data_IF_927453971261
#
_entry.id   IF_927453971261
#
_cell.length_a   1.000
_cell.length_b   1.000
_cell.length_c   1.000
_cell.angle_alpha   90.00
_cell.angle_beta   90.00
_cell.angle_gamma   90.00
#
_symmetry.space_group_name_H-M   'P 1'
#
loop_
_entity.id
_entity.type
_entity.pdbx_description
1 polymer ?
#
# COMPACT_ATOMS: atom_id res chain seq x y z
N UNK A 1 4.31 16.41 63.32
CA UNK A 1 5.38 16.92 61.38
C UNK A 1 5.65 15.69 60.85
N UNK A 2 5.59 15.15 60.01
CA UNK A 2 6.20 14.92 58.95
C UNK A 2 5.14 12.92 58.61
N UNK A 3 4.68 13.27 57.40
CA UNK A 3 4.46 12.22 56.57
C UNK A 3 4.97 11.77 55.90
N UNK A 4 5.29 10.35 55.69
CA UNK A 4 5.57 9.35 54.94
C UNK A 4 4.45 8.59 54.21
N UNK A 5 4.04 9.26 52.40
CA UNK A 5 2.79 8.22 51.66
C UNK A 5 3.97 7.27 51.03
N UNK A 6 3.75 6.04 51.12
CA UNK A 6 4.77 5.15 50.03
C UNK A 6 3.41 4.73 49.17
N UNK A 7 3.91 5.58 47.75
CA UNK A 7 3.36 5.39 46.39
C UNK A 7 4.14 4.30 46.06
N UNK A 8 3.05 2.87 45.93
CA UNK A 8 3.41 1.84 45.35
C UNK A 8 2.89 2.35 43.76
N UNK A 9 4.09 1.94 42.59
CA UNK A 9 3.60 2.22 41.50
C UNK A 9 3.51 1.11 40.91
N UNK A 10 1.77 0.75 40.67
CA UNK A 10 1.91 -0.28 39.77
C UNK A 10 2.15 -0.06 37.99
N UNK A 11 3.40 -0.81 37.95
CA UNK A 11 3.37 -0.80 36.23
C UNK A 11 2.80 -1.82 35.51
N UNK A 12 1.36 -1.29 35.14
CA UNK A 12 0.59 -2.65 34.36
C UNK A 12 1.43 -2.60 32.97
N UNK A 13 2.44 -3.78 32.83
CA UNK A 13 2.82 -4.32 31.55
C UNK A 13 1.55 -4.87 30.46
N UNK A 14 1.16 -3.62 29.88
CA UNK A 14 0.12 -3.92 28.89
C UNK A 14 0.90 -4.58 27.80
N UNK A 15 0.51 -6.09 27.72
CA UNK A 15 0.91 -6.53 26.24
C UNK A 15 1.03 -5.63 25.45
N UNK A 16 2.12 -6.09 24.56
CA UNK A 16 2.11 -5.11 23.19
C UNK A 16 1.01 -6.39 22.14
N UNK A 17 0.33 -5.85 21.67
CA UNK A 17 -0.90 -7.08 20.79
C UNK A 17 0.08 -7.29 19.73
N UNK A 18 1.38 -8.35 19.16
CA UNK A 18 1.89 -8.82 18.02
C UNK A 18 0.82 -8.99 17.38
N UNK A 19 0.47 -8.54 16.29
CA UNK A 19 -0.66 -7.87 15.20
C UNK A 19 0.52 -8.71 14.20
N UNK A 20 1.09 -9.99 14.52
CA UNK A 20 1.39 -10.88 13.59
C UNK A 20 0.45 -10.96 12.47
N UNK A 21 1.09 -11.06 10.93
CA UNK A 21 1.37 -11.57 9.80
C UNK A 21 -0.39 -12.28 9.16
N UNK A 22 -1.58 -11.81 9.48
CA UNK A 22 -2.61 -12.38 9.05
C UNK A 22 -2.63 -11.59 7.15
N UNK A 23 -1.71 -10.45 7.20
CA UNK A 23 -1.90 -9.98 5.83
C UNK A 23 -0.73 -10.30 4.79
N UNK A 24 0.33 -11.35 5.34
CA UNK A 24 1.18 -11.84 4.41
C UNK A 24 0.49 -13.18 3.76
N UNK A 25 -0.60 -13.82 4.51
CA UNK A 25 -1.16 -15.16 3.98
C UNK A 25 -2.11 -14.78 3.05
N UNK A 26 -2.39 -12.98 2.70
CA UNK A 26 -3.09 -13.20 1.93
C UNK A 26 -2.71 -12.93 0.51
N UNK A 27 -1.38 -12.70 0.56
CA UNK A 27 -0.61 -12.33 -0.40
C UNK A 27 0.35 -13.71 -1.29
N UNK A 28 0.22 -13.32 -2.13
CA UNK A 28 0.72 -14.70 -3.24
C UNK A 28 1.70 -14.12 -4.18
N UNK A 29 3.06 -14.87 -5.21
CA UNK A 29 3.98 -14.12 -5.64
C UNK A 29 3.66 -14.79 -7.29
N UNK A 30 4.03 -14.17 -8.36
CA UNK A 30 4.70 -14.68 -9.63
C UNK A 30 5.48 -15.09 -9.26
N UNK A 31 5.82 -16.10 -10.14
CA UNK A 31 7.64 -17.04 -9.72
C UNK A 31 9.08 -15.95 -10.15
N UNK A 32 9.00 -14.89 -10.65
CA UNK A 32 9.31 -13.52 -11.21
C UNK A 32 9.61 -12.25 -10.24
N UNK A 33 8.42 -12.70 -9.30
CA UNK A 33 8.09 -12.02 -7.60
C UNK A 33 9.32 -12.31 -6.78
N UNK A 34 10.58 -11.80 -6.19
CA UNK A 34 11.68 -11.84 -5.44
C UNK A 34 10.65 -11.28 -3.71
N UNK A 35 9.04 -11.53 -3.38
CA UNK A 35 9.02 -11.23 -2.24
C UNK A 35 9.20 -9.26 -2.33
N UNK A 36 8.33 -9.00 -0.92
CA UNK A 36 8.25 -7.90 0.02
C UNK A 36 9.65 -7.15 -0.02
N UNK A 37 10.83 -7.77 0.31
CA UNK A 37 12.04 -6.75 0.77
C UNK A 37 12.46 -5.70 0.02
N UNK A 38 12.14 -5.36 -1.14
CA UNK A 38 12.66 -4.36 -1.78
C UNK A 38 11.78 -3.04 -1.35
N UNK A 39 10.44 -3.83 -0.89
CA UNK A 39 9.39 -2.25 -1.06
C UNK A 39 9.44 -1.72 0.26
N UNK A 40 9.30 -0.34 0.54
CA UNK A 40 8.92 0.73 1.27
C UNK A 40 8.25 0.26 2.95
N UNK A 41 8.24 0.62 3.50
CA UNK A 41 6.95 0.17 4.65
C UNK A 41 5.86 0.73 4.56
N UNK A 42 5.99 1.80 4.14
CA UNK A 42 4.79 2.53 3.65
C UNK A 42 3.99 1.96 2.55
N UNK A 43 4.75 1.02 1.95
CA UNK A 43 4.43 0.21 0.43
C UNK A 43 3.88 -1.55 1.09
N UNK A 44 4.55 -1.46 1.99
CA UNK A 44 4.11 -2.89 2.68
C UNK A 44 2.67 -2.92 3.55
N UNK A 45 2.93 -1.50 4.29
CA UNK A 45 1.64 -1.11 4.96
C UNK A 45 0.40 -0.78 3.89
N UNK A 46 0.01 -0.07 2.98
CA UNK A 46 -0.95 0.00 1.96
C UNK A 46 -1.04 -1.25 1.46
N UNK A 47 -0.53 -2.26 1.40
CA UNK A 47 -0.50 -3.84 0.55
C UNK A 47 -1.42 -4.46 1.76
N UNK A 48 -1.38 -4.24 2.82
CA UNK A 48 -2.07 -4.65 4.18
C UNK A 48 -3.68 -4.57 4.31
N UNK A 49 -3.63 -3.08 4.43
CA UNK A 49 -4.88 -2.23 4.56
C UNK A 49 -5.52 -2.93 3.12
N UNK A 50 -4.89 -2.89 1.66
CA UNK A 50 -5.83 -3.24 0.79
C UNK A 50 -6.12 -4.45 0.65
N UNK A 51 -5.25 -5.70 1.52
CA UNK A 51 -5.91 -7.08 1.41
C UNK A 51 -6.82 -7.35 2.32
N UNK A 52 -6.48 -6.49 3.59
CA UNK A 52 -7.34 -6.47 4.49
C UNK A 52 -9.15 -6.24 4.05
N UNK A 53 -9.23 -5.23 2.79
CA UNK A 53 -10.22 -4.63 2.13
C UNK A 53 -10.73 -5.30 1.41
N UNK A 54 -10.02 -5.69 0.58
CA UNK A 54 -10.41 -6.87 -0.91
C UNK A 54 -10.24 -8.05 -0.76
N UNK A 55 -9.14 -8.98 0.22
CA UNK A 55 -8.88 -10.21 0.29
C UNK A 55 -7.75 -10.62 -0.98
N UNK A 56 -7.92 -11.65 -0.70
CA UNK A 56 -6.34 -12.11 -1.35
C UNK A 56 -5.95 -11.64 -2.82
N UNK A 57 -4.79 -11.36 -2.83
CA UNK A 57 -4.00 -10.77 -3.92
C UNK A 57 -2.80 -11.95 -4.80
N UNK A 58 -2.72 -11.97 -5.90
CA UNK A 58 -1.10 -12.24 -6.60
C UNK A 58 -0.79 -11.08 -7.15
N UNK A 59 0.61 -10.80 -6.57
CA UNK A 59 1.87 -9.85 -6.63
C UNK A 59 2.28 -10.49 -8.08
N UNK A 60 2.31 -9.72 -9.08
CA UNK A 60 2.92 -9.67 -10.22
C UNK A 60 4.00 -9.20 -10.88
N UNK A 61 4.04 -7.75 -10.10
CA UNK A 61 5.81 -7.21 -10.19
C UNK A 61 5.83 -6.43 -8.79
N UNK A 62 6.98 -6.01 -8.26
CA UNK A 62 7.36 -5.00 -7.08
C UNK A 62 8.79 -4.29 -7.47
N UNK A 63 9.75 -4.37 -7.11
CA UNK A 63 11.49 -3.74 -8.21
C UNK A 63 11.62 -4.13 -8.63
N UNK A 64 11.27 -5.11 -9.52
CA UNK A 64 12.05 -6.24 -10.60
C UNK A 64 11.69 -5.55 -11.88
N UNK A 65 12.21 -6.39 -13.19
CA UNK A 65 11.57 -5.59 -14.61
C UNK A 65 11.79 -4.43 -15.15
N UNK A 66 11.20 -4.05 -16.38
CA UNK A 66 11.19 -3.21 -16.99
C UNK A 66 9.83 -2.23 -16.54
N UNK A 67 10.28 -0.66 -16.27
CA UNK A 67 9.30 0.08 -16.02
C UNK A 67 9.57 1.40 -16.38
N UNK A 68 8.77 2.40 -16.84
CA UNK A 68 8.56 3.58 -17.13
C UNK A 68 9.48 4.56 -16.52
N UNK A 69 10.27 5.23 -17.18
CA UNK A 69 11.13 5.92 -16.60
C UNK A 69 10.57 6.94 -15.44
N UNK A 70 11.09 7.17 -14.23
CA UNK A 70 10.75 7.84 -13.02
C UNK A 70 9.70 6.65 -12.43
N UNK A 71 9.60 5.80 -12.47
CA UNK A 71 8.39 4.57 -12.33
C UNK A 71 8.71 4.75 -10.50
N UNK A 72 7.34 4.60 -9.75
CA UNK A 72 7.17 4.44 -7.76
C UNK A 72 8.34 2.96 -7.75
N UNK A 73 8.14 1.74 -8.96
CA UNK A 73 8.78 0.39 -8.74
C UNK A 73 10.14 0.34 -8.56
N UNK A 74 10.78 1.41 -8.88
CA UNK A 74 11.73 1.65 -8.72
C UNK A 74 12.39 1.97 -7.63
N UNK A 75 11.45 2.63 -6.35
CA UNK A 75 11.53 3.35 -5.42
C UNK A 75 11.29 2.34 -4.39
N UNK A 76 11.02 1.13 -4.45
CA UNK A 76 9.78 0.27 -3.70
C UNK A 76 8.68 0.84 -3.20
N UNK A 77 8.07 1.58 -3.95
CA UNK A 77 6.78 2.68 -4.04
C UNK A 77 5.49 2.25 -4.21
N UNK A 78 5.72 0.95 -5.55
CA UNK A 78 4.58 0.56 -6.08
C UNK A 78 4.24 -1.39 -6.01
N UNK A 79 3.15 -1.65 -6.24
CA UNK A 79 3.15 -3.39 -6.72
C UNK A 79 1.96 -3.22 -7.91
N UNK A 80 2.37 -3.97 -8.74
CA UNK A 80 1.43 -4.52 -9.57
C UNK A 80 0.57 -5.77 -9.26
N UNK A 81 -0.89 -6.23 -9.12
CA UNK A 81 -1.09 -7.41 -8.20
C UNK A 81 -2.58 -7.92 -9.19
N UNK A 82 -2.75 -9.00 -9.56
CA UNK A 82 -4.57 -9.70 -9.65
C UNK A 82 -4.67 -9.98 -8.36
N UNK A 83 -6.09 -9.02 -7.94
CA UNK A 83 -7.19 -9.48 -7.17
C UNK A 83 -7.72 -11.13 -6.89
N UNK A 84 -7.86 -11.95 -6.15
CA UNK A 84 -8.23 -12.85 -6.69
C UNK A 84 -9.75 -13.18 -6.06
N UNK A 85 -9.96 -12.55 -4.81
CA UNK A 85 -11.21 -12.62 -4.03
C UNK A 85 -11.99 -11.52 -4.37
N UNK A 86 -11.48 -10.69 -5.54
CA UNK A 86 -12.43 -10.03 -6.81
C UNK A 86 -12.08 -9.42 -7.59
N UNK A 87 -13.04 -8.54 -8.55
CA UNK A 87 -13.09 -7.92 -9.84
C UNK A 87 -11.67 -6.66 -10.04
N UNK A 88 -11.38 -6.75 -11.06
CA UNK A 88 -10.38 -5.58 -11.07
C UNK A 88 -10.46 -4.57 -10.58
N UNK A 89 -11.79 -4.19 -11.33
CA UNK A 89 -12.51 -2.83 -11.14
C UNK A 89 -12.90 -2.36 -9.70
N UNK A 90 -13.85 -3.05 -9.13
CA UNK A 90 -13.68 -3.30 -7.65
C UNK A 90 -12.55 -3.16 -6.61
N UNK A 91 -11.38 -3.81 -6.95
CA UNK A 91 -10.02 -3.63 -6.29
C UNK A 91 -9.82 -1.88 -7.05
N UNK A 92 -9.31 -1.69 -7.83
CA UNK A 92 -9.40 -0.12 -8.04
C UNK A 92 -10.35 1.01 -7.21
N UNK A 93 -11.70 0.55 -7.26
CA UNK A 93 -12.75 1.26 -6.19
C UNK A 93 -11.85 1.24 -4.92
N UNK A 94 -11.81 0.42 -4.60
CA UNK A 94 -11.43 0.01 -3.01
C UNK A 94 -9.82 0.84 -2.76
N UNK A 95 -8.67 0.59 -3.87
CA UNK A 95 -7.74 1.36 -3.26
C UNK A 95 -7.46 2.52 -3.80
N UNK A 96 -8.55 3.54 -4.50
CA UNK A 96 -8.86 4.52 -4.55
C UNK A 96 -9.36 5.67 -3.22
N UNK A 97 -9.94 4.48 -2.49
CA UNK A 97 -10.16 5.09 -0.78
C UNK A 97 -9.58 4.89 0.26
N UNK A 98 -8.23 4.35 -0.08
CA UNK A 98 -7.09 4.31 1.13
C UNK A 98 -6.80 5.81 1.03
N UNK A 99 -5.92 6.05 2.04
CA UNK A 99 -5.43 7.42 2.46
C UNK A 99 -4.11 7.03 1.83
N UNK A 100 -3.42 6.15 2.30
CA UNK A 100 -1.89 5.64 1.67
C UNK A 100 -1.63 5.99 0.30
N UNK A 101 -2.41 5.51 -0.41
CA UNK A 101 -2.08 5.47 -2.21
C UNK A 101 -2.34 6.89 -2.81
N UNK A 102 -0.86 6.88 -3.27
CA UNK A 102 -0.82 8.02 -4.48
C UNK A 102 -1.26 7.58 -6.03
N UNK A 103 -1.13 6.71 -6.22
CA UNK A 103 -1.54 6.12 -7.91
C UNK A 103 -2.28 5.33 -8.02
N UNK A 104 -3.00 4.83 -8.73
CA UNK A 104 -4.12 3.91 -8.90
C UNK A 104 -4.40 3.74 -10.24
N UNK A 105 -4.24 2.42 -10.99
CA UNK A 105 -4.58 2.16 -12.52
C UNK A 105 -4.82 0.91 -12.58
N UNK A 106 -5.13 0.53 -13.45
CA UNK A 106 -5.24 -1.07 -14.06
C UNK A 106 -5.27 -1.00 -15.38
N UNK A 107 -4.81 -2.13 -15.93
CA UNK A 107 -4.54 -2.74 -17.31
C UNK A 107 -5.20 -3.24 -17.87
N UNK A 108 -5.53 -3.25 -19.24
CA UNK A 108 -6.82 -4.50 -19.47
C UNK A 108 -7.10 -6.04 -19.60
N UNK A 109 -5.68 -6.34 -19.04
CA UNK A 109 -5.67 -7.28 -18.78
C UNK A 109 -5.69 -8.08 -17.04
N UNK A 110 -6.46 -7.30 -16.41
CA UNK A 110 -6.83 -7.12 -15.32
C UNK A 110 -5.62 -6.97 -13.89
N UNK A 111 -4.66 -6.73 -14.20
CA UNK A 111 -3.55 -5.87 -13.24
C UNK A 111 -4.23 -5.00 -12.78
N UNK A 112 -3.56 -4.80 -11.32
CA UNK A 112 -4.07 -3.68 -10.94
C UNK A 112 -3.04 -2.94 -10.59
N UNK A 113 -2.53 -1.59 -10.72
CA UNK A 113 -1.51 -1.15 -10.17
C UNK A 113 -1.40 0.29 -9.05
N UNK A 114 -0.69 -0.31 -8.11
CA UNK A 114 -1.32 0.45 -6.74
C UNK A 114 0.10 1.22 -6.38
N UNK A 115 0.40 2.45 -6.18
CA UNK A 115 1.89 3.02 -5.12
C UNK A 115 1.26 3.73 -4.16
N UNK A 116 2.34 4.31 -3.52
CA UNK A 116 2.60 5.09 -2.26
C UNK A 116 3.31 7.04 -2.65
N UNK A 117 3.30 7.01 -4.20
CA UNK A 117 3.81 7.99 -4.49
C UNK A 117 3.21 9.54 -4.16
N UNK A 118 3.78 10.78 -4.72
CA UNK A 118 2.87 11.88 -4.47
C UNK A 118 1.58 11.67 -5.30
N UNK A 119 -0.02 11.80 -4.76
CA UNK A 119 -0.72 11.91 -5.24
C UNK A 119 -0.92 12.51 -6.99
N UNK A 120 -0.77 11.20 -7.99
CA UNK A 120 -1.37 11.48 -9.00
C UNK A 120 -2.99 10.65 -9.17
N UNK A 121 -3.73 11.68 -9.47
CA UNK A 121 -4.93 11.27 -9.69
C UNK A 121 -5.30 10.16 -11.14
N UNK A 122 -4.78 8.96 -10.75
CA UNK A 122 -5.17 7.88 -11.58
C UNK A 122 -4.96 7.84 -13.11
N UNK A 123 -3.74 6.62 -13.47
CA UNK A 123 -3.05 6.55 -14.60
C UNK A 123 -4.16 5.75 -16.05
N UNK A 124 -5.86 5.91 -15.76
CA UNK A 124 -6.56 4.97 -16.45
C UNK A 124 -5.59 5.84 -17.83
N UNK A 125 -6.00 5.18 -19.05
CA UNK A 125 -5.52 5.28 -20.52
C UNK A 125 -6.06 6.86 -21.08
N UNK A 126 -5.66 7.65 -21.13
CA UNK A 126 -6.02 8.66 -22.11
C UNK A 126 -5.42 10.10 -21.27
N UNK A 127 -4.45 10.77 -21.78
CA UNK A 127 -3.71 11.96 -21.99
C UNK A 127 -3.27 11.91 -20.41
N UNK A 128 -1.45 12.40 -19.90
CA UNK A 128 -0.99 12.95 -19.01
C UNK A 128 -2.40 14.39 -19.11
N UNK A 129 -2.81 14.56 -17.58
CA UNK A 129 -3.70 15.42 -16.60
C UNK A 129 -2.24 16.36 -16.59
N UNK A 130 -1.55 16.98 -17.45
CA UNK A 130 -0.39 17.91 -17.61
C UNK A 130 -0.54 18.96 -16.18
N UNK A 131 0.21 18.32 -14.88
CA UNK A 131 0.18 19.90 -14.20
C UNK A 131 -0.62 20.59 -13.85
N UNK A 132 -1.58 20.06 -13.28
CA UNK A 132 -2.93 21.52 -12.80
C UNK A 132 -3.34 20.94 -11.23
N UNK A 133 -2.95 19.76 -10.55
CA UNK A 133 -3.03 19.80 -9.38
C UNK A 133 -2.13 20.76 -8.62
N UNK A 134 -0.64 20.86 -8.77
CA UNK A 134 0.57 21.82 -8.20
C UNK A 134 0.16 23.17 -7.79
N UNK A 135 -0.52 23.80 -8.57
CA UNK A 135 -1.01 25.11 -7.94
C UNK A 135 -2.40 26.35 -7.25
N UNK A 136 -3.23 24.42 -7.14
CA UNK A 136 -4.65 24.77 -6.57
C UNK A 136 -4.73 25.03 -4.97
N UNK A 137 -3.23 24.57 -4.36
CA UNK A 137 -3.45 24.46 -2.95
C UNK A 137 -2.55 25.17 -2.54
N UNK A 138 -2.33 26.59 -3.10
CA UNK A 138 -1.78 27.67 -2.25
C UNK A 138 -2.72 28.61 -2.19
N UNK A 139 -3.57 29.06 -1.68
CA UNK A 139 -4.80 29.74 -1.40
C UNK A 139 -4.86 29.68 0.33
#
# INVERSE_FOLDING_TARGET
>A
MRSIVVALILTVALPVFAHADSAIKQVSFQPQVRGLGCLKPDTVAMIKELTDRIGAIQITSTCGGRHARHSQHYRGKAIDFRPLATSARKAVAVAKTLDATGGVGSYPNGIVHVDVGDRELSWFGHKRASRRYAYNARR
#
